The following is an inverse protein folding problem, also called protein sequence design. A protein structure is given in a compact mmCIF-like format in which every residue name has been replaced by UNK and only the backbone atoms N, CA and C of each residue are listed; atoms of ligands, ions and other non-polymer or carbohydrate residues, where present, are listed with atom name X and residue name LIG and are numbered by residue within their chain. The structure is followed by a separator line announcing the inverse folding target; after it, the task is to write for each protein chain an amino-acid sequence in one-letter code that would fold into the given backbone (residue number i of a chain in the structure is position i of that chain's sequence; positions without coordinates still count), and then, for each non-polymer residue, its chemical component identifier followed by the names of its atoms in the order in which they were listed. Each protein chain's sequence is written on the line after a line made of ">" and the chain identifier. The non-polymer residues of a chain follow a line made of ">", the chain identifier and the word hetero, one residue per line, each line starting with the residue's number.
data_IF_808618910415
#
_entry.id   IF_808618910415
#
_cell.length_a   1.000
_cell.length_b   1.000
_cell.length_c   1.000
_cell.angle_alpha   90.00
_cell.angle_beta   90.00
_cell.angle_gamma   90.00
#
_symmetry.space_group_name_H-M   'P 1'
#
loop_
_entity.id
_entity.type
_entity.pdbx_description
1 polymer ?
#
# COMPACT_ATOMS: atom_id res chain seq x y z
N UNK A 1 -1.08 -13.68 -8.68
CA UNK A 1 -0.65 -13.14 -7.22
C UNK A 1 -1.75 -14.12 -6.40
N UNK A 2 -1.71 -13.50 -5.17
CA UNK A 2 -2.43 -13.61 -3.94
C UNK A 2 -3.83 -12.79 -4.46
N UNK A 3 -5.12 -13.39 -4.27
CA UNK A 3 -6.14 -11.95 -4.26
C UNK A 3 -6.10 -11.27 -3.09
N UNK A 4 -6.14 -10.10 -3.46
CA UNK A 4 -6.27 -8.99 -2.74
C UNK A 4 -4.49 -8.14 -2.21
N UNK A 5 -3.61 -8.96 -2.58
CA UNK A 5 -2.15 -8.39 -2.30
C UNK A 5 -1.62 -8.12 -3.82
N UNK A 6 -2.29 -8.65 -4.93
CA UNK A 6 -2.00 -8.05 -6.67
C UNK A 6 -2.78 -7.55 -6.86
N UNK A 7 -2.65 -6.27 -6.83
CA UNK A 7 -2.81 -5.18 -7.86
C UNK A 7 -3.54 -5.22 -8.89
N UNK A 8 -4.42 -4.68 -9.41
CA UNK A 8 -5.46 -5.06 -10.95
C UNK A 8 -4.40 -5.11 -12.07
N UNK A 9 -3.22 -4.41 -12.29
CA UNK A 9 -2.28 -4.51 -13.44
C UNK A 9 -1.55 -5.56 -13.59
N UNK A 10 -0.97 -6.44 -12.28
CA UNK A 10 -0.38 -7.55 -11.93
C UNK A 10 -1.24 -8.85 -12.46
N UNK A 11 -2.86 -8.07 -12.27
CA UNK A 11 -4.11 -9.74 -12.33
C UNK A 11 -3.85 -9.34 -13.87
N UNK A 12 -3.49 -8.54 -14.89
CA UNK A 12 -3.98 -7.79 -15.69
C UNK A 12 -2.72 -8.55 -16.59
N UNK A 13 -1.82 -9.05 -16.14
CA UNK A 13 -0.28 -9.80 -16.99
C UNK A 13 0.19 -8.46 -16.79
N UNK A 14 0.09 -7.19 -16.58
CA UNK A 14 1.15 -6.27 -16.81
C UNK A 14 1.48 -5.30 -15.55
N UNK A 15 2.37 -6.37 -15.17
CA UNK A 15 2.91 -5.64 -13.94
C UNK A 15 3.78 -4.61 -13.75
N UNK A 16 3.88 -3.37 -13.00
CA UNK A 16 4.89 -2.28 -13.02
C UNK A 16 6.35 -2.39 -11.67
N UNK A 17 6.68 -1.76 -11.74
CA UNK A 17 7.56 -1.47 -10.25
C UNK A 17 6.69 -1.62 -9.55
N UNK A 18 5.96 -0.45 -9.34
CA UNK A 18 4.91 0.04 -8.41
C UNK A 18 3.64 -1.25 -7.79
N UNK A 19 4.10 -2.21 -8.65
CA UNK A 19 3.21 -3.23 -8.36
C UNK A 19 3.85 -4.43 -7.08
N UNK A 20 4.92 -3.88 -7.18
CA UNK A 20 5.53 -4.94 -6.24
C UNK A 20 5.82 -3.98 -4.87
N UNK A 21 5.74 -2.58 -5.20
CA UNK A 21 5.28 -1.30 -3.98
C UNK A 21 4.13 -1.71 -3.08
N UNK A 22 3.05 -1.89 -4.67
CA UNK A 22 1.46 -2.16 -3.40
C UNK A 22 1.55 -3.75 -2.65
N UNK A 23 2.20 -4.52 -3.24
CA UNK A 23 2.00 -5.85 -2.67
C UNK A 23 2.63 -6.00 -1.07
N UNK A 24 4.12 -5.16 -1.74
CA UNK A 24 4.24 -4.76 0.27
C UNK A 24 4.17 -3.99 1.35
N UNK A 25 2.43 -3.35 0.59
CA UNK A 25 2.45 -2.36 1.51
C UNK A 25 0.97 -2.71 2.06
N UNK A 26 0.54 -3.97 0.78
CA UNK A 26 -0.17 -4.99 1.71
C UNK A 26 -0.42 -6.08 2.73
N UNK A 27 1.37 -6.45 2.84
CA UNK A 27 1.74 -7.36 3.91
C UNK A 27 1.97 -6.59 4.95
N UNK A 28 2.57 -4.90 4.88
CA UNK A 28 2.62 -3.94 6.10
C UNK A 28 1.28 -3.82 6.68
N UNK A 29 0.23 -3.51 6.01
CA UNK A 29 -1.31 -3.37 6.14
C UNK A 29 -1.75 -4.62 7.05
N UNK A 30 -1.46 -5.96 6.42
CA UNK A 30 -2.16 -6.69 7.12
C UNK A 30 -1.56 -7.06 8.86
N UNK A 31 0.06 -6.98 8.43
CA UNK A 31 0.38 -6.80 9.35
C UNK A 31 0.28 -5.98 10.77
N UNK A 32 -0.15 -5.06 10.46
CA UNK A 32 -0.16 -3.34 11.45
C UNK A 32 -1.70 -3.97 11.79
N UNK A 33 -2.59 -4.69 11.33
CA UNK A 33 -4.21 -4.44 11.41
C UNK A 33 -4.55 -6.39 11.84
N UNK A 34 -4.31 -6.73 11.09
CA UNK A 34 -4.82 -8.84 11.69
C UNK A 34 -5.30 -9.15 10.60
N UNK A 35 -5.62 -8.26 9.35
CA UNK A 35 -6.54 -8.36 8.65
C UNK A 35 -6.15 -8.41 7.38
N UNK A 36 -6.72 -9.43 6.79
CA UNK A 36 -6.30 -9.70 5.33
C UNK A 36 -6.93 -8.85 4.42
N UNK A 37 -6.35 -8.29 3.05
CA UNK A 37 -6.19 -6.99 2.02
C UNK A 37 -7.78 -7.42 1.86
N UNK A 38 -8.27 -8.64 1.53
CA UNK A 38 -9.69 -8.96 1.22
C UNK A 38 -11.05 -8.72 2.45
N UNK A 39 -10.49 -8.40 3.40
CA UNK A 39 -11.29 -8.00 4.63
C UNK A 39 -11.54 -6.81 4.94
N UNK A 40 -10.27 -5.61 4.20
CA UNK A 40 -10.52 -4.51 4.55
C UNK A 40 -11.36 -3.46 3.11
N UNK A 41 -12.40 -2.80 3.59
CA UNK A 41 -13.48 -1.82 2.79
C UNK A 41 -12.42 -0.78 2.22
N UNK A 42 -13.02 -1.09 1.31
CA UNK A 42 -12.44 0.43 -0.03
C UNK A 42 -13.49 1.28 -0.15
N UNK A 43 -12.76 2.28 -0.35
CA UNK A 43 -13.50 3.83 -0.92
C UNK A 43 -14.05 3.68 -2.22
N UNK A 44 -15.17 3.63 -2.25
CA UNK A 44 -16.35 3.13 -3.65
C UNK A 44 -15.88 4.54 -4.73
N UNK A 45 -15.42 5.59 -4.57
CA UNK A 45 -15.31 6.75 -5.25
C UNK A 45 -13.63 6.55 -6.27
N UNK A 46 -12.49 6.10 -4.86
CA UNK A 46 -10.83 5.88 -5.42
C UNK A 46 -10.78 4.72 -5.83
N UNK A 47 -11.43 3.59 -5.63
CA UNK A 47 -10.81 2.29 -5.27
C UNK A 47 -9.93 2.23 -4.02
N UNK A 48 -9.27 3.08 -3.08
CA UNK A 48 -8.44 2.83 -2.52
C UNK A 48 -9.29 2.19 -1.48
N UNK A 49 -7.84 1.42 -0.24
CA UNK A 49 -8.37 0.78 0.59
C UNK A 49 -8.46 1.43 2.12
N UNK A 50 -9.48 0.89 2.86
CA UNK A 50 -9.63 1.79 4.18
C UNK A 50 -9.11 1.06 4.93
N UNK A 51 -7.90 1.07 5.98
CA UNK A 51 -7.55 0.58 7.18
C UNK A 51 -7.28 1.36 8.29
N UNK A 52 -7.70 0.91 9.51
CA UNK A 52 -7.61 1.80 10.49
C UNK A 52 -6.13 1.65 11.14
N UNK A 53 -5.10 2.62 11.07
CA UNK A 53 -3.89 2.82 11.71
C UNK A 53 -4.26 2.80 13.42
N UNK A 54 -2.88 1.54 13.88
CA UNK A 54 -3.24 1.95 15.31
C UNK A 54 -2.51 3.62 15.83
N UNK A 55 -3.32 3.96 16.92
CA UNK A 55 -2.92 5.19 17.51
C UNK A 55 -1.20 5.32 17.91
N UNK A 56 -0.18 4.41 18.10
CA UNK A 56 0.76 4.60 18.49
C UNK A 56 1.81 4.59 16.87
N UNK A 57 1.38 4.52 15.60
CA UNK A 57 1.76 4.53 14.47
C UNK A 57 2.01 6.40 14.28
N UNK A 58 3.17 6.54 13.75
CA UNK A 58 3.51 8.24 12.96
C UNK A 58 2.49 8.35 11.80
N UNK A 59 1.94 9.98 11.99
CA UNK A 59 0.91 10.28 10.60
C UNK A 59 1.85 9.85 9.35
N UNK A 60 3.26 10.16 9.24
CA UNK A 60 3.96 9.91 8.51
C UNK A 60 4.27 8.73 8.14
N UNK A 61 4.72 7.55 8.72
CA UNK A 61 4.67 6.15 8.52
C UNK A 61 3.29 5.79 7.60
N UNK A 62 1.98 6.39 8.11
CA UNK A 62 0.68 6.27 8.17
C UNK A 62 0.37 6.63 6.18
N UNK A 63 1.00 7.83 6.27
CA UNK A 63 1.11 8.14 4.86
C UNK A 63 1.92 7.86 3.74
N UNK A 64 2.87 7.13 3.94
CA UNK A 64 4.04 6.45 3.35
C UNK A 64 3.38 4.88 2.69
N UNK A 65 2.67 4.32 3.98
CA UNK A 65 1.95 2.94 3.28
C UNK A 65 0.53 3.40 2.73
N UNK A 66 0.21 4.54 3.01
CA UNK A 66 -1.35 5.14 1.98
C UNK A 66 -0.81 5.44 0.51
N UNK A 67 0.25 5.53 0.38
CA UNK A 67 0.74 6.11 -0.63
C UNK A 67 1.50 4.77 -1.06
N UNK A 68 2.03 3.70 -0.97
CA UNK A 68 2.07 2.46 -1.37
C UNK A 68 1.28 1.35 -2.38
N UNK A 69 0.01 1.86 -1.07
CA UNK A 69 -1.28 0.82 -1.48
C UNK A 69 -1.84 1.59 -2.50
N UNK A 70 -1.88 2.68 -2.87
CA UNK A 70 -3.18 3.07 -4.09
C UNK A 70 -3.43 2.60 -4.75
N UNK A 71 -4.94 2.91 -5.04
CA UNK A 71 -5.24 1.72 -5.87
C UNK A 71 -4.97 1.90 -7.29
N UNK A 72 -4.70 3.53 -7.73
CA UNK A 72 -4.22 3.62 -9.44
C UNK A 72 -3.03 3.53 -9.03
N UNK A 73 -1.92 2.72 -9.74
CA UNK A 73 -0.74 2.99 -9.56
C UNK A 73 0.18 4.41 -10.50
N UNK A 74 -0.47 5.25 -10.69
CA UNK A 74 0.41 6.47 -11.06
C UNK A 74 0.34 7.29 -9.77
N UNK A 75 -0.38 7.15 -8.82
CA UNK A 75 -0.33 7.83 -7.93
C UNK A 75 0.43 7.39 -6.18
N UNK A 76 0.94 5.64 -6.87
CA UNK A 76 1.83 4.77 -5.84
C UNK A 76 3.65 5.58 -6.08
N UNK A 77 4.50 5.01 -4.72
CA UNK A 77 5.85 5.40 -5.19
C UNK A 77 6.11 4.60 -6.76
N UNK A 78 7.24 5.21 -7.34
CA UNK A 78 7.38 4.82 -9.08
C UNK A 78 8.88 3.55 -8.39
N UNK A 79 9.86 3.87 -7.13
CA UNK A 79 10.82 3.24 -7.08
C UNK A 79 10.80 2.83 -5.74
N UNK A 80 11.32 1.88 -5.30
CA UNK A 80 11.96 1.72 -4.05
C UNK A 80 12.59 2.65 -3.16
N UNK A 81 13.47 3.32 -4.27
CA UNK A 81 14.07 4.26 -3.32
C UNK A 81 13.59 5.32 -2.92
N UNK A 82 12.13 5.90 -3.96
CA UNK A 82 11.56 7.15 -2.87
C UNK A 82 10.61 6.43 -1.79
N UNK A 83 10.42 5.34 -1.93
CA UNK A 83 9.92 4.87 -0.73
C UNK A 83 11.12 5.10 0.58
N UNK A 84 12.15 4.02 0.15
CA UNK A 84 13.35 4.27 1.61
C UNK A 84 13.44 5.66 1.73
N UNK A 85 13.63 6.68 0.99
CA UNK A 85 13.87 8.22 0.67
C UNK A 85 13.17 8.79 1.95
N UNK A 86 11.20 8.61 1.76
CA UNK A 86 10.25 8.94 2.48
C UNK A 86 10.66 8.44 4.25
N UNK A 87 11.03 7.30 4.18
CA UNK A 87 11.14 6.54 5.56
C UNK A 87 12.44 6.96 6.39
N UNK A 88 13.13 7.37 5.56
CA UNK A 88 14.34 7.79 6.55
C UNK A 88 13.89 9.05 6.79
N UNK A 89 12.95 10.01 5.74
CA UNK A 89 13.16 11.33 6.44
C UNK A 89 12.01 11.35 7.72
N UNK A 90 11.02 10.53 7.87
CA UNK A 90 10.29 9.73 8.81
C UNK A 90 11.09 9.62 10.29
N UNK A 91 12.37 9.29 10.06
CA UNK A 91 13.25 8.74 11.32
C UNK A 91 13.06 7.52 11.46
N UNK A 92 12.73 6.77 10.44
CA UNK A 92 12.27 4.99 10.56
C UNK A 92 13.44 4.45 9.07
#
# INVERSE_FOLDING_TARGET
>A
GTRGYAPSEQMAGRPVIASDIYSLGMVIVEGLTGLAPMDLPSDPDSGDLIWQPGRHLSPQFVAIINKMIKYNFRDRYQSAREVLTDLAKAGL
#
